data_IF_183167084676
#
_entry.id   IF_183167084676
#
_cell.length_a   1.000
_cell.length_b   1.000
_cell.length_c   1.000
_cell.angle_alpha   90.00
_cell.angle_beta   90.00
_cell.angle_gamma   90.00
#
_symmetry.space_group_name_H-M   'P 1'
#
loop_
_entity.id
_entity.type
_entity.pdbx_description
1 polymer ?
#
# COMPACT_ATOMS: atom_id res chain seq x y z
N UNK A 1 -8.56 -30.11 26.18
CA UNK A 1 -7.99 -30.13 25.16
C UNK A 1 -9.34 -28.98 23.88
N UNK A 2 -10.12 -29.10 24.18
CA UNK A 2 -10.91 -28.29 23.63
C UNK A 2 -10.82 -26.55 23.65
N UNK A 3 -11.24 -26.14 24.93
CA UNK A 3 -10.93 -24.97 25.32
C UNK A 3 -9.14 -24.52 24.75
N UNK A 4 -8.42 -25.23 25.21
CA UNK A 4 -7.13 -24.56 24.43
C UNK A 4 -7.30 -24.66 22.90
N UNK A 5 -7.24 -25.81 22.05
CA UNK A 5 -8.19 -25.45 20.73
C UNK A 5 -8.96 -24.23 20.40
N UNK A 6 -9.59 -23.68 20.99
CA UNK A 6 -10.92 -22.75 20.50
C UNK A 6 -9.61 -21.24 21.08
N UNK A 7 -8.70 -21.58 21.75
CA UNK A 7 -8.11 -20.37 22.19
C UNK A 7 -6.95 -20.30 21.31
N UNK A 8 -6.34 -21.03 21.13
CA UNK A 8 -5.50 -20.99 19.84
C UNK A 8 -5.93 -20.56 18.13
N UNK A 9 -7.03 -21.19 18.28
CA UNK A 9 -7.77 -20.90 16.49
C UNK A 9 -8.16 -19.24 16.91
N UNK A 10 -8.53 -18.52 17.94
CA UNK A 10 -9.11 -17.28 18.58
C UNK A 10 -7.63 -16.29 17.92
N UNK A 11 -6.62 -16.97 18.46
CA UNK A 11 -5.38 -16.21 18.56
C UNK A 11 -4.85 -16.00 17.41
N UNK A 12 -5.14 -16.83 16.24
CA UNK A 12 -4.64 -17.08 15.00
C UNK A 12 -5.83 -16.09 14.10
N UNK A 13 -7.22 -16.45 14.35
CA UNK A 13 -7.78 -15.00 13.84
C UNK A 13 -7.07 -14.15 13.39
N UNK A 14 -7.17 -13.71 15.76
CA UNK A 14 -6.98 -12.18 15.45
C UNK A 14 -5.57 -11.61 14.54
N UNK A 15 -4.48 -12.81 14.94
CA UNK A 15 -3.50 -12.63 14.91
C UNK A 15 -3.28 -12.04 13.16
N UNK A 16 -4.04 -13.07 12.19
CA UNK A 16 -4.29 -12.73 10.56
C UNK A 16 -5.11 -11.68 10.31
N UNK A 17 -6.02 -11.70 10.65
CA UNK A 17 -7.35 -10.65 10.75
C UNK A 17 -6.86 -9.24 11.01
N UNK A 18 -5.77 -8.97 11.91
CA UNK A 18 -5.41 -7.51 12.73
C UNK A 18 -3.81 -7.35 11.77
N UNK A 19 -3.30 -8.44 10.84
CA UNK A 19 -2.35 -8.22 10.29
C UNK A 19 -2.39 -7.81 9.14
N UNK A 20 -3.54 -8.60 8.54
CA UNK A 20 -3.69 -8.50 7.52
C UNK A 20 -4.24 -7.23 6.91
N UNK A 21 -5.53 -6.68 7.98
CA UNK A 21 -6.05 -5.11 7.34
C UNK A 21 -4.60 -4.22 8.22
N UNK A 22 -3.34 -3.99 9.25
CA UNK A 22 -3.15 -3.25 8.99
C UNK A 22 -1.83 -2.86 7.89
N UNK A 23 -1.74 -4.36 7.20
CA UNK A 23 -0.73 -4.23 5.94
C UNK A 23 -2.07 -3.46 4.81
N UNK A 24 -3.14 -3.86 4.65
CA UNK A 24 -4.10 -3.35 4.02
C UNK A 24 -4.17 -1.79 3.98
N UNK A 25 -4.02 -1.15 5.45
CA UNK A 25 -4.36 0.02 5.76
C UNK A 25 -2.87 0.62 5.58
N UNK A 26 -1.65 0.23 5.55
CA UNK A 26 -0.58 0.84 5.58
C UNK A 26 -0.53 0.88 4.15
N UNK A 27 -0.71 -0.01 3.15
CA UNK A 27 -0.94 0.31 1.63
C UNK A 27 -1.72 0.98 1.06
N UNK A 28 -3.06 1.67 2.05
CA UNK A 28 -4.13 2.68 1.21
C UNK A 28 -3.46 3.86 1.94
N UNK A 29 -2.82 3.71 2.96
CA UNK A 29 -1.79 4.85 3.00
C UNK A 29 -1.23 5.70 2.23
N UNK A 30 -1.90 6.68 1.47
CA UNK A 30 -1.26 7.46 -0.10
C UNK A 30 -0.12 8.36 0.84
N UNK A 31 -0.08 8.22 1.97
CA UNK A 31 1.32 9.23 2.22
C UNK A 31 2.22 8.23 2.30
N UNK A 32 2.70 7.32 1.38
CA UNK A 32 3.76 6.82 1.29
C UNK A 32 5.20 7.27 1.09
N UNK A 33 6.45 6.39 1.56
CA UNK A 33 7.66 6.94 1.15
C UNK A 33 7.81 7.17 -0.10
N UNK A 34 8.35 8.55 -0.15
CA UNK A 34 8.41 9.28 -1.64
C UNK A 34 7.35 9.62 -2.28
N UNK A 35 5.98 10.25 -1.84
CA UNK A 35 4.91 10.92 -2.60
C UNK A 35 4.91 12.47 -2.20
N UNK A 36 4.67 12.82 -3.67
CA UNK A 36 4.53 14.28 -3.26
C UNK A 36 3.45 14.57 -3.43
N UNK A 37 2.80 15.72 -2.45
CA UNK A 37 1.34 16.56 -2.25
C UNK A 37 1.53 17.62 -3.12
N UNK A 38 0.49 18.04 -4.28
CA UNK A 38 0.74 19.27 -4.25
C UNK A 38 -1.13 19.64 -4.40
N UNK A 39 -2.03 20.50 -3.32
CA UNK A 39 -3.16 20.60 -2.84
C UNK A 39 -3.75 19.48 -2.55
N UNK A 40 -5.00 18.78 -3.51
CA UNK A 40 -5.59 17.45 -3.25
C UNK A 40 -4.91 16.72 -4.13
N UNK A 41 -4.26 16.73 -5.07
CA UNK A 41 -2.70 15.71 -6.18
C UNK A 41 -2.10 15.72 -5.19
N UNK A 42 -1.98 14.30 -5.07
CA UNK A 42 -0.70 13.25 -4.95
C UNK A 42 -0.19 12.41 -6.14
N UNK A 43 1.45 12.21 -6.35
CA UNK A 43 2.08 11.89 -7.15
C UNK A 43 3.30 11.17 -6.62
N UNK A 44 4.19 10.17 -7.55
CA UNK A 44 4.97 8.97 -6.97
C UNK A 44 6.03 9.04 -8.00
N UNK A 45 7.18 10.33 -7.61
CA UNK A 45 8.14 10.21 -9.10
C UNK A 45 9.26 8.87 -9.10
N UNK A 46 9.03 8.10 -7.88
CA UNK A 46 9.72 7.41 -8.46
C UNK A 46 9.41 5.91 -8.65
N UNK A 47 8.31 5.78 -9.04
CA UNK A 47 7.52 4.42 -8.72
C UNK A 47 8.12 3.74 -9.99
N UNK A 48 8.34 4.07 -11.14
CA UNK A 48 9.14 3.29 -11.91
C UNK A 48 11.03 3.23 -12.24
N UNK A 49 11.15 3.78 -11.23
CA UNK A 49 12.45 3.51 -10.90
C UNK A 49 13.04 2.24 -9.81
N UNK A 50 14.33 2.41 -9.98
CA UNK A 50 15.02 0.89 -9.02
C UNK A 50 14.67 1.83 -7.61
N UNK A 51 14.60 3.07 -7.31
CA UNK A 51 14.62 3.77 -5.93
C UNK A 51 13.22 3.66 -5.31
N UNK A 52 11.94 3.01 -6.45
CA UNK A 52 10.69 2.65 -6.00
C UNK A 52 10.50 2.10 -4.62
N UNK A 53 9.78 2.61 -3.62
CA UNK A 53 9.80 2.18 -2.79
C UNK A 53 8.98 0.50 -2.73
N UNK A 54 9.05 0.02 -1.65
CA UNK A 54 8.12 -1.70 -2.04
C UNK A 54 6.84 -1.84 -1.49
N UNK A 55 6.05 -0.08 -0.72
CA UNK A 55 4.60 0.23 -1.14
C UNK A 55 3.61 0.66 -2.63
N UNK A 56 5.29 1.70 -3.01
CA UNK A 56 4.67 1.65 -4.46
C UNK A 56 4.64 0.43 -5.24
N UNK A 57 5.58 -0.43 -5.18
CA UNK A 57 5.72 -1.56 -6.01
C UNK A 57 4.47 -2.59 -6.05
N UNK A 58 3.74 -2.86 -4.49
CA UNK A 58 2.97 -3.22 -4.27
C UNK A 58 1.67 -2.86 -4.83
N UNK A 59 1.70 -1.42 -4.67
CA UNK A 59 0.30 -0.30 -5.03
C UNK A 59 0.32 -0.58 -6.54
N UNK A 60 0.80 -0.79 -7.72
CA UNK A 60 1.55 -0.88 -9.21
C UNK A 60 0.71 -2.56 -9.01
N UNK A 61 1.52 -3.30 -8.44
CA UNK A 61 0.78 -4.86 -8.72
C UNK A 61 -0.68 -4.71 -8.28
N UNK A 62 -1.29 -4.27 -7.42
CA UNK A 62 -2.64 -4.25 -7.11
C UNK A 62 -3.39 -3.65 -8.00
N UNK A 63 -2.84 -2.66 -8.39
CA UNK A 63 -3.77 -1.57 -9.17
C UNK A 63 -3.98 -1.70 -10.57
N UNK A 64 -2.34 -2.41 -11.44
CA UNK A 64 -1.93 -2.74 -12.75
C UNK A 64 -1.92 -2.10 -13.56
N UNK A 65 -1.40 -0.59 -12.94
CA UNK A 65 -1.34 0.96 -13.47
C UNK A 65 0.13 0.42 -14.01
N UNK A 66 0.37 1.31 -15.00
CA UNK A 66 2.06 1.17 -15.49
C UNK A 66 2.48 2.38 -14.94
N UNK A 67 4.06 1.49 -14.07
CA UNK A 67 4.83 2.11 -13.70
C UNK A 67 5.71 3.22 -14.38
N UNK A 68 5.32 4.85 -14.54
CA UNK A 68 6.20 5.64 -15.62
C UNK A 68 7.66 5.89 -15.00
N UNK A 69 8.27 5.50 -15.66
CA UNK A 69 9.89 6.12 -15.04
C UNK A 69 10.47 7.22 -15.43
N UNK A 70 11.06 7.85 -14.99
CA UNK A 70 11.42 9.23 -14.42
C UNK A 70 11.22 10.14 -15.86
N UNK A 71 11.52 9.59 -17.20
CA UNK A 71 11.21 10.08 -18.69
C UNK A 71 10.03 9.88 -18.83
N UNK A 72 8.95 9.11 -18.47
CA UNK A 72 8.01 9.03 -19.40
C UNK A 72 6.93 9.61 -18.23
N UNK A 73 7.28 10.28 -17.83
CA UNK A 73 6.21 11.73 -16.84
C UNK A 73 5.74 11.13 -15.39
N UNK A 74 5.07 12.04 -15.34
CA UNK A 74 4.55 11.22 -13.68
C UNK A 74 2.94 11.82 -13.55
N UNK A 75 2.35 10.43 -13.19
CA UNK A 75 1.28 10.61 -13.18
C UNK A 75 0.61 11.64 -11.53
N UNK A 76 -0.29 12.20 -11.48
CA UNK A 76 -1.48 12.65 -10.38
C UNK A 76 -2.56 12.22 -10.18
N UNK A 77 -2.92 12.25 -8.89
CA UNK A 77 -4.39 11.01 -8.14
C UNK A 77 -4.49 11.94 -7.60
N UNK A 78 -5.69 12.45 -7.53
CA UNK A 78 -7.32 13.04 -6.53
C UNK A 78 -7.89 12.14 -5.88
N UNK A 79 -8.00 12.20 -4.68
CA UNK A 79 -9.03 11.02 -3.83
C UNK A 79 -10.65 11.87 -3.74
N UNK A 80 -10.05 13.25 -3.46
CA UNK A 80 -11.53 14.01 -2.95
C UNK A 80 -11.24 15.57 -3.96
N UNK A 81 -12.57 16.25 -3.98
CA UNK A 81 -12.55 17.00 -5.29
C UNK A 81 -12.60 18.69 -3.97
#
# INVERSE_FOLDING_TARGET
>A
MLKNAILTLLSLAIAIGLGGYSVWYALNAQDGVGAIRIGQWTAFPEVGTLAADPYSKARVAREGVLALGQAEGLAFVAERD
#
